data_IF_704746451805
#
_entry.id   IF_704746451805
#
_cell.length_a   1.000
_cell.length_b   1.000
_cell.length_c   1.000
_cell.angle_alpha   90.00
_cell.angle_beta   90.00
_cell.angle_gamma   90.00
#
_symmetry.space_group_name_H-M   'P 1'
#
loop_
_entity.id
_entity.type
_entity.pdbx_description
1 polymer ?
#
# COMPACT_ATOMS: atom_id res chain seq x y z
N UNK A 1 -6.08 -11.97 19.67
CA UNK A 1 -4.67 -11.73 20.23
C UNK A 1 -3.73 -12.42 19.45
N UNK A 2 -2.47 -11.97 19.04
CA UNK A 2 -1.71 -12.44 18.81
C UNK A 2 -0.53 -13.80 19.01
N UNK A 3 -0.97 -14.81 18.44
CA UNK A 3 -0.12 -15.92 19.63
C UNK A 3 1.21 -15.73 19.44
N UNK A 4 2.29 -16.87 20.19
CA UNK A 4 2.89 -16.99 20.10
C UNK A 4 3.57 -18.07 18.63
N UNK A 5 3.75 -17.58 17.74
CA UNK A 5 4.71 -18.14 17.05
C UNK A 5 5.27 -17.95 15.20
N UNK A 6 6.03 -18.62 15.17
CA UNK A 6 7.21 -18.12 13.82
C UNK A 6 6.22 -18.12 12.58
N UNK A 7 5.98 -16.79 11.84
CA UNK A 7 5.31 -16.14 10.99
C UNK A 7 5.90 -15.84 9.72
N UNK A 8 6.10 -16.65 8.82
CA UNK A 8 7.13 -16.06 7.86
C UNK A 8 5.90 -15.14 6.90
N UNK A 9 5.84 -13.42 6.99
CA UNK A 9 5.17 -12.30 6.17
C UNK A 9 5.77 -12.48 5.16
N UNK A 10 5.02 -12.08 4.29
CA UNK A 10 5.38 -11.34 2.97
C UNK A 10 5.84 -9.68 2.90
N UNK A 11 6.46 -9.17 2.20
CA UNK A 11 6.60 -7.93 2.36
C UNK A 11 4.98 -6.92 2.51
N UNK A 12 4.10 -7.49 1.37
CA UNK A 12 2.58 -7.10 1.19
C UNK A 12 1.77 -7.43 2.46
N UNK A 13 1.63 -8.81 3.37
CA UNK A 13 1.30 -8.63 4.67
C UNK A 13 2.07 -8.34 5.94
N UNK A 14 3.34 -7.88 6.22
CA UNK A 14 3.97 -6.88 6.63
C UNK A 14 3.29 -5.46 6.74
N UNK A 15 3.27 -5.21 5.76
CA UNK A 15 2.59 -3.37 5.24
C UNK A 15 0.99 -3.49 5.44
N UNK A 16 0.13 -4.57 4.64
CA UNK A 16 -1.29 -4.08 4.69
C UNK A 16 -1.81 -5.04 5.33
N UNK A 17 -1.11 -6.58 6.13
CA UNK A 17 -1.78 -7.23 7.47
C UNK A 17 -2.36 -8.27 6.80
N UNK A 18 -1.82 -9.45 7.22
CA UNK A 18 -2.31 -10.83 6.59
C UNK A 18 -3.92 -11.17 6.74
N UNK A 19 -4.64 -10.94 7.66
CA UNK A 19 -6.26 -10.67 7.76
C UNK A 19 -6.90 -9.81 6.93
N UNK A 20 -5.88 -8.68 6.97
CA UNK A 20 -6.67 -7.25 5.98
C UNK A 20 -6.99 -7.68 4.46
N UNK A 21 -5.67 -8.17 4.06
CA UNK A 21 -5.27 -8.57 2.62
C UNK A 21 -6.03 -10.10 2.28
N UNK A 22 -6.60 -10.83 3.33
CA UNK A 22 -7.17 -11.68 3.23
C UNK A 22 -8.89 -11.64 2.93
N UNK A 23 -8.97 -10.65 3.82
CA UNK A 23 -10.52 -9.98 3.93
C UNK A 23 -11.02 -8.97 2.55
N UNK A 24 -9.91 -8.58 2.54
CA UNK A 24 -9.98 -6.83 1.30
C UNK A 24 -11.93 -6.07 1.75
N UNK A 25 -11.95 -6.52 3.04
CA UNK A 25 -13.25 -5.90 3.35
C UNK A 25 -13.23 -4.10 2.95
N UNK A 26 -14.72 -3.39 2.77
CA UNK A 26 -14.98 -2.15 2.15
C UNK A 26 -14.40 -0.91 3.27
N UNK A 27 -14.28 -1.21 4.23
CA UNK A 27 -13.57 -0.21 5.35
C UNK A 27 -11.81 -0.63 4.76
N UNK A 28 -11.43 -1.62 4.52
CA UNK A 28 -10.03 -1.68 4.09
C UNK A 28 -9.65 -1.35 2.91
N UNK A 29 -10.28 -1.05 1.80
CA UNK A 29 -10.40 -0.87 0.74
C UNK A 29 -10.47 1.02 1.18
N UNK A 30 -11.62 1.40 1.67
CA UNK A 30 -11.24 2.73 2.03
C UNK A 30 -9.94 3.37 2.23
N UNK A 31 -9.90 2.58 3.44
CA UNK A 31 -8.76 3.43 3.91
C UNK A 31 -7.51 3.04 3.04
N UNK A 32 -7.14 2.04 2.35
CA UNK A 32 -6.12 2.15 1.25
C UNK A 32 -6.14 3.12 -0.03
N UNK A 33 -7.62 3.33 -0.29
CA UNK A 33 -7.88 4.62 -1.24
C UNK A 33 -7.65 5.80 -0.73
N UNK A 34 -7.74 5.97 0.45
CA UNK A 34 -7.74 7.32 1.11
C UNK A 34 -5.73 7.48 1.25
N UNK A 35 -5.39 5.88 1.80
CA UNK A 35 -3.52 6.42 1.80
C UNK A 35 -3.32 6.64 0.26
N UNK A 36 -4.23 6.22 -1.18
CA UNK A 36 -3.54 6.09 -2.47
C UNK A 36 -3.39 7.56 -2.85
N UNK A 37 -4.64 8.05 -2.54
CA UNK A 37 -4.79 9.48 -2.92
C UNK A 37 -3.72 10.33 -2.23
N UNK A 38 -3.62 10.18 -0.84
CA UNK A 38 -2.22 10.78 -0.01
C UNK A 38 -1.18 10.86 -0.72
N UNK A 39 -0.48 9.52 -1.31
CA UNK A 39 0.70 9.22 -2.21
C UNK A 39 0.87 10.02 -3.24
N UNK A 40 -0.43 9.97 -3.72
CA UNK A 40 -0.49 10.40 -5.42
C UNK A 40 -0.54 11.79 -5.36
N UNK A 41 -1.42 12.51 -4.08
CA UNK A 41 -1.20 13.99 -4.10
C UNK A 41 0.62 14.67 -3.55
N UNK A 42 1.41 13.70 -2.66
CA UNK A 42 2.61 13.81 -2.09
C UNK A 42 3.12 13.49 -3.52
N UNK A 43 3.15 13.21 -4.21
CA UNK A 43 3.78 12.29 -5.85
C UNK A 43 3.86 13.94 -6.84
N UNK A 44 2.59 14.09 -6.79
CA UNK A 44 2.21 15.21 -7.40
C UNK A 44 3.27 16.77 -7.23
N UNK A 45 3.71 16.31 -6.01
CA UNK A 45 4.16 17.94 -4.80
C UNK A 45 5.61 17.60 -5.19
N UNK A 46 6.20 16.41 -5.41
CA UNK A 46 8.10 15.84 -5.74
C UNK A 46 8.42 16.66 -6.80
N UNK A 47 9.51 17.36 -7.16
CA UNK A 47 9.57 17.99 -8.35
C UNK A 47 10.41 17.00 -9.21
N UNK A 48 9.84 16.98 -10.67
CA UNK A 48 10.76 15.77 -11.34
C UNK A 48 12.37 15.83 -11.49
N UNK A 49 12.60 16.48 -11.18
CA UNK A 49 14.40 16.37 -10.80
C UNK A 49 14.56 15.38 -9.34
N UNK A 50 13.81 14.96 -8.63
CA UNK A 50 13.89 14.50 -7.30
C UNK A 50 13.30 12.72 -7.92
N UNK A 51 14.16 12.26 -9.16
CA UNK A 51 13.60 10.66 -9.53
C UNK A 51 13.75 9.31 -8.43
N UNK A 52 14.59 9.40 -7.71
CA UNK A 52 14.78 8.50 -6.32
C UNK A 52 13.44 8.78 -5.64
N UNK A 53 12.69 10.12 -5.25
CA UNK A 53 11.85 10.08 -4.38
C UNK A 53 10.50 9.68 -4.92
N UNK A 54 10.55 10.55 -6.10
CA UNK A 54 9.19 9.94 -7.10
C UNK A 54 9.23 8.55 -7.24
N UNK A 55 10.48 8.01 -7.58
CA UNK A 55 10.70 6.07 -7.90
C UNK A 55 10.13 5.77 -6.59
N UNK A 56 10.16 6.01 -5.87
CA UNK A 56 10.45 5.45 -4.13
C UNK A 56 8.34 5.30 -4.40
N UNK A 57 8.16 6.68 -4.18
CA UNK A 57 6.52 7.01 -4.27
C UNK A 57 5.80 6.19 -4.98
N UNK A 58 5.86 5.81 -6.16
CA UNK A 58 5.36 5.40 -7.29
C UNK A 58 5.14 3.84 -6.96
N UNK A 59 6.20 3.38 -6.56
CA UNK A 59 6.49 1.91 -5.53
C UNK A 59 5.94 1.70 -5.33
N UNK A 60 5.63 2.87 -4.35
CA UNK A 60 3.98 2.65 -2.94
C UNK A 60 2.80 2.58 -3.55
N UNK A 61 2.79 3.70 -4.37
CA UNK A 61 1.18 3.44 -5.03
C UNK A 61 0.89 2.45 -5.96
N UNK A 62 2.05 2.18 -6.94
CA UNK A 62 1.61 0.50 -7.46
C UNK A 62 1.21 -0.31 -6.40
N UNK A 63 2.07 -0.89 -4.95
CA UNK A 63 1.96 -1.67 -4.37
C UNK A 63 0.52 -1.64 -4.02
N UNK A 64 -0.02 -0.60 -2.98
CA UNK A 64 -1.68 -0.53 -3.00
C UNK A 64 -2.11 -0.77 -4.32
N UNK A 65 -2.36 -0.58 -5.46
CA UNK A 65 -3.25 -0.42 -6.59
C UNK A 65 -2.98 -1.64 -6.96
N UNK A 66 -2.44 -2.79 -6.60
CA UNK A 66 -2.01 -4.23 -6.89
C UNK A 66 -2.97 -4.98 -5.92
N UNK A 67 -2.81 -4.32 -4.57
CA UNK A 67 -3.92 -4.85 -3.64
C UNK A 67 -5.22 -4.81 -3.26
N UNK A 68 -5.49 -3.27 -4.18
CA UNK A 68 -6.90 -3.29 -4.16
C UNK A 68 -7.74 -3.48 -5.14
N UNK A 69 -6.77 -4.06 -6.22
CA UNK A 69 -7.22 -4.47 -7.52
C UNK A 69 -7.60 -3.84 -8.74
N UNK A 70 -7.25 -2.43 -8.65
CA UNK A 70 -7.42 -1.36 -9.46
C UNK A 70 -6.79 -1.89 -11.22
N UNK A 71 -6.06 -3.17 -10.76
CA UNK A 71 -5.70 -3.37 -12.29
C UNK A 71 -6.52 -3.34 -13.30
N UNK A 72 -6.58 -2.00 -14.05
CA UNK A 72 -7.58 -1.95 -15.61
C UNK A 72 -7.84 -3.08 -16.11
#
# INVERSE_FOLDING_TARGET
MAEAGQQTLTEQEKRFGPFLLEQKSPVFRLRWQKELKKLEGALAHIPEKNELERSAMSQKIESIKEVLHVSK
#
